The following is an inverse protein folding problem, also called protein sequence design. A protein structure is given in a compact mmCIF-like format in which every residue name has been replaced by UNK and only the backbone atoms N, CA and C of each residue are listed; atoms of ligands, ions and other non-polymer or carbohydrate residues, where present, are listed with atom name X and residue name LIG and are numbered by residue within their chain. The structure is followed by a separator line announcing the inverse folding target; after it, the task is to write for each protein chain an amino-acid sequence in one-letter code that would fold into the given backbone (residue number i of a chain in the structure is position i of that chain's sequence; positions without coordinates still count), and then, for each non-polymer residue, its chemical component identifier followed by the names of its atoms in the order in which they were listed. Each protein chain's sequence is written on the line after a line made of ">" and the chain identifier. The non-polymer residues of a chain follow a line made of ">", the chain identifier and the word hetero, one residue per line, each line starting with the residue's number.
data_IF_479678584966
#
_entry.id   IF_479678584966
#
_cell.length_a   1.000
_cell.length_b   1.000
_cell.length_c   1.000
_cell.angle_alpha   90.00
_cell.angle_beta   90.00
_cell.angle_gamma   90.00
#
_symmetry.space_group_name_H-M   'P 1'
#
loop_
_entity.id
_entity.type
_entity.pdbx_description
1 polymer ?
#
# COMPACT_ATOMS: atom_id res chain seq x y z
N UNK A 1 -8.18 -4.12 16.17
CA UNK A 1 -7.68 -3.79 15.15
C UNK A 1 -9.11 -2.41 14.49
N UNK A 2 -8.20 -1.29 13.74
CA UNK A 2 -8.63 -0.33 13.14
C UNK A 2 -8.93 -0.70 12.02
N UNK A 3 -8.12 -1.46 10.96
CA UNK A 3 -8.29 -2.07 9.73
C UNK A 3 -7.10 -3.28 8.98
N UNK A 4 -6.78 -3.20 7.64
CA UNK A 4 -5.98 -3.82 7.20
C UNK A 4 -5.31 -2.99 6.55
N UNK A 5 -3.94 -3.58 7.08
CA UNK A 5 -2.41 -2.55 6.06
C UNK A 5 -2.32 -4.12 5.08
N UNK A 6 -1.54 -3.25 3.86
CA UNK A 6 -0.82 -4.05 3.08
C UNK A 6 0.78 -2.87 2.61
N UNK A 7 1.78 -3.36 1.63
CA UNK A 7 2.74 -2.82 1.19
C UNK A 7 2.72 -3.54 0.38
N UNK A 8 3.06 -2.18 -1.21
CA UNK A 8 3.14 -2.95 -2.22
C UNK A 8 4.25 -1.98 -3.15
N UNK A 9 4.82 -2.68 -3.45
CA UNK A 9 5.63 -1.98 -5.03
C UNK A 9 5.62 -0.52 -5.40
N UNK A 10 6.75 0.67 -5.53
CA UNK A 10 5.96 2.01 -5.21
C UNK A 10 5.60 1.58 -6.76
N UNK A 11 6.64 1.10 -7.81
CA UNK A 11 6.05 0.36 -9.49
C UNK A 11 5.56 0.13 -9.93
N UNK A 12 4.24 -0.74 -8.68
CA UNK A 12 3.22 -1.27 -9.13
C UNK A 12 2.16 -0.63 -9.11
N UNK A 13 2.09 -0.19 -10.24
CA UNK A 13 1.08 1.09 -10.03
C UNK A 13 -0.53 -0.42 -10.38
N UNK A 14 -0.76 -1.17 -11.27
CA UNK A 14 -1.46 -1.61 -11.47
C UNK A 14 -2.31 -3.01 -10.10
N UNK A 15 -1.41 -3.14 -9.26
CA UNK A 15 -1.65 -3.55 -8.07
C UNK A 15 -1.91 -2.22 -7.57
N UNK A 16 -1.75 -1.14 -7.24
CA UNK A 16 -2.01 0.18 -6.20
C UNK A 16 -3.56 0.46 -6.81
N UNK A 17 -3.79 0.42 -8.20
CA UNK A 17 -5.05 0.97 -8.55
C UNK A 17 -5.80 -0.07 -8.25
N UNK A 18 -5.90 -1.05 -8.47
CA UNK A 18 -6.67 -2.22 -7.83
C UNK A 18 -6.82 -2.50 -6.05
N UNK A 19 -5.81 -2.14 -5.10
CA UNK A 19 -6.01 -1.59 -4.07
C UNK A 19 -6.73 -0.01 -3.49
N UNK A 20 -6.39 0.27 -4.60
CA UNK A 20 -7.74 2.03 -4.24
C UNK A 20 -9.35 1.56 -5.01
N UNK A 21 -9.16 0.72 -6.05
CA UNK A 21 -10.51 0.60 -6.34
C UNK A 21 -11.23 -0.80 -4.98
N UNK A 22 -11.11 -1.22 -4.01
CA UNK A 22 -11.21 -2.06 -2.57
C UNK A 22 -10.75 -1.47 -2.04
N UNK A 23 -11.03 0.27 -1.94
CA UNK A 23 -10.99 1.02 -0.28
C UNK A 23 -9.38 1.30 -0.04
N UNK A 24 -8.59 0.51 0.05
CA UNK A 24 -7.28 1.37 0.78
C UNK A 24 -6.55 2.57 0.08
N UNK A 25 -5.73 3.40 0.60
CA UNK A 25 -5.41 4.50 0.48
C UNK A 25 -3.70 4.62 0.98
N UNK A 26 -3.35 5.33 0.33
CA UNK A 26 -2.02 5.35 0.38
C UNK A 26 -1.72 6.38 1.78
N UNK A 27 -0.54 5.56 2.64
CA UNK A 27 -0.15 6.10 3.94
C UNK A 27 0.83 7.02 4.32
N UNK A 28 1.93 6.05 4.21
CA UNK A 28 3.18 6.27 3.91
C UNK A 28 4.17 5.39 3.14
N UNK A 29 4.91 5.82 2.59
CA UNK A 29 6.53 5.67 1.94
C UNK A 29 7.18 5.06 3.02
N UNK A 30 8.14 3.45 2.29
CA UNK A 30 8.94 2.84 2.87
C UNK A 30 10.28 2.99 2.23
N UNK A 31 11.06 3.80 2.60
CA UNK A 31 12.18 3.60 1.30
C UNK A 31 13.02 2.08 1.72
N UNK A 32 13.75 1.48 0.08
CA UNK A 32 14.19 0.61 -0.06
C UNK A 32 13.68 -0.62 0.77
N UNK A 33 12.45 -0.98 0.68
CA UNK A 33 11.34 -1.66 1.54
C UNK A 33 11.97 -3.65 0.78
N UNK A 34 12.05 -3.76 -0.37
CA UNK A 34 12.16 -4.36 -0.96
C UNK A 34 13.40 -4.73 -1.28
N UNK A 35 14.17 -6.14 -1.05
CA UNK A 35 15.32 -6.97 -1.34
C UNK A 35 16.24 -6.19 -2.50
N UNK A 36 15.54 -5.42 -3.57
CA UNK A 36 16.31 -4.76 -4.75
C UNK A 36 15.94 -3.36 -4.46
N UNK A 37 16.10 -2.97 -3.50
CA UNK A 37 16.41 -1.11 -3.05
C UNK A 37 14.85 -0.54 -3.28
N UNK A 38 13.87 -1.57 -4.14
CA UNK A 38 12.86 -0.63 -4.63
C UNK A 38 11.68 -0.61 -3.09
N UNK A 39 11.28 1.04 -3.12
CA UNK A 39 10.75 1.32 -2.14
C UNK A 39 8.89 0.54 -1.96
N UNK A 40 8.64 0.71 -1.23
CA UNK A 40 7.26 0.78 -0.20
C UNK A 40 6.43 1.18 -0.81
N UNK A 41 4.99 1.42 -1.04
CA UNK A 41 3.64 2.07 -0.41
C UNK A 41 3.07 1.39 0.36
N UNK A 42 2.83 2.04 1.76
CA UNK A 42 1.90 1.47 2.55
C UNK A 42 0.75 1.35 2.66
N UNK A 43 -0.37 0.94 2.04
CA UNK A 43 -1.57 1.47 1.95
C UNK A 43 -2.58 0.60 2.87
N UNK A 44 -4.10 1.49 3.75
CA UNK A 44 -4.52 1.37 4.25
C UNK A 44 -5.84 0.69 4.25
N UNK A 45 -6.80 0.00 4.44
CA UNK A 45 -8.45 0.07 4.93
C UNK A 45 -8.94 -0.09 5.75
N UNK A 46 -9.67 1.36 6.63
CA UNK A 46 -10.31 0.83 7.84
C UNK A 46 -11.80 0.62 7.78
N UNK A 47 -12.52 -0.35 8.78
CA UNK A 47 -13.38 -0.99 9.10
C UNK A 47 -14.16 -0.13 9.36
N UNK A 48 -14.50 1.52 9.32
CA UNK A 48 -15.49 2.46 9.97
C UNK A 48 -15.36 3.16 8.23
N UNK A 49 -14.46 2.98 7.71
CA UNK A 49 -14.63 4.01 6.10
C UNK A 49 -14.81 2.80 5.37
#
# INVERSE_FOLDING_TARGET
>A
ASGIQLEVRITNTGAQEFYRYLGYREVFQISCYYSNEEDALVMMKWFWR
#
